data_IF_676476924589
#
_entry.id   IF_676476924589
#
_cell.length_a   1.000
_cell.length_b   1.000
_cell.length_c   1.000
_cell.angle_alpha   90.00
_cell.angle_beta   90.00
_cell.angle_gamma   90.00
#
_symmetry.space_group_name_H-M   'P 1'
#
loop_
_entity.id
_entity.type
_entity.pdbx_description
1 polymer ?
#
# COMPACT_ATOMS: atom_id res chain seq x y z
N UNK A 1 10.12 -2.44 19.61
CA UNK A 1 10.14 -1.97 18.89
C UNK A 1 9.48 -2.17 17.40
N UNK A 2 8.43 -1.55 16.69
CA UNK A 2 7.63 -1.58 15.69
C UNK A 2 8.32 -1.13 14.62
N UNK A 3 7.89 -2.22 13.40
CA UNK A 3 8.82 -2.07 11.94
C UNK A 3 7.73 -1.52 11.31
N UNK A 4 7.60 -0.48 10.57
CA UNK A 4 5.93 0.21 10.01
C UNK A 4 6.70 0.37 8.11
N UNK A 5 5.46 0.18 7.33
CA UNK A 5 5.66 -0.12 6.44
C UNK A 5 4.72 1.63 5.74
N UNK A 6 5.41 2.19 5.06
CA UNK A 6 3.75 3.08 3.82
C UNK A 6 3.70 3.02 2.43
N UNK A 7 2.53 2.76 2.39
CA UNK A 7 2.07 2.41 1.06
C UNK A 7 1.28 3.18 0.20
N UNK A 8 1.13 3.32 -0.90
CA UNK A 8 0.78 3.86 -2.06
C UNK A 8 -0.48 3.04 -2.09
N UNK A 9 -1.92 2.92 -1.95
CA UNK A 9 -3.06 1.98 -2.64
C UNK A 9 -3.54 2.80 -3.94
N UNK A 10 -3.68 1.68 -4.63
CA UNK A 10 -4.33 2.41 -5.89
C UNK A 10 -6.45 2.17 -5.54
N UNK A 11 -6.73 3.16 -6.19
CA UNK A 11 -8.37 3.53 -5.57
C UNK A 11 -9.31 2.95 -6.99
N UNK A 12 -10.49 2.78 -6.99
CA UNK A 12 -11.24 2.79 -8.57
C UNK A 12 -10.78 1.67 -9.43
N UNK A 13 -11.38 1.53 -10.68
CA UNK A 13 -11.24 0.66 -11.32
C UNK A 13 -10.32 0.15 -11.64
N UNK A 14 -8.77 0.59 -11.33
CA UNK A 14 -7.69 0.11 -10.88
C UNK A 14 -7.10 -0.76 -9.86
N UNK A 15 -7.60 -0.47 -8.95
CA UNK A 15 -7.67 -1.08 -7.57
C UNK A 15 -8.20 -2.66 -8.12
N UNK A 16 -9.49 -2.43 -8.37
CA UNK A 16 -10.53 -4.08 -8.68
C UNK A 16 -9.61 -4.79 -9.85
N UNK A 17 -9.37 -3.89 -10.64
CA UNK A 17 -8.57 -5.41 -12.12
C UNK A 17 -7.24 -5.71 -11.66
N UNK A 18 -6.72 -4.91 -10.57
CA UNK A 18 -5.20 -5.62 -9.64
C UNK A 18 -5.90 -6.62 -8.87
N UNK A 19 -7.06 -6.30 -7.81
CA UNK A 19 -6.78 -7.17 -6.79
C UNK A 19 -7.75 -8.49 -7.81
N UNK A 20 -8.21 -8.60 -8.60
CA UNK A 20 -9.15 -9.50 -9.48
C UNK A 20 -7.71 -10.49 -9.75
N UNK A 21 -6.52 -9.95 -10.63
CA UNK A 21 -5.37 -10.36 -11.00
C UNK A 21 -4.58 -11.15 -9.84
N UNK A 22 -4.26 -10.48 -8.53
CA UNK A 22 -3.92 -10.67 -7.19
C UNK A 22 -4.53 -11.93 -6.94
N UNK A 23 -6.00 -12.07 -7.27
CA UNK A 23 -6.45 -13.23 -6.33
C UNK A 23 -6.33 -14.32 -7.17
N UNK A 24 -6.28 -14.52 -8.91
CA UNK A 24 -6.14 -15.38 -9.98
C UNK A 24 -5.05 -15.91 -8.97
N UNK A 25 -3.95 -15.38 -9.36
CA UNK A 25 -2.33 -16.00 -8.94
C UNK A 25 -1.75 -16.13 -7.73
N UNK A 26 -2.81 -15.81 -6.66
CA UNK A 26 -2.45 -16.32 -5.36
C UNK A 26 -3.69 -17.65 -5.05
N UNK A 27 -4.54 -17.81 -5.84
CA UNK A 27 -5.19 -19.45 -5.97
C UNK A 27 -4.59 -20.25 -7.08
N UNK A 28 -3.94 -19.91 -7.58
CA UNK A 28 -3.08 -20.34 -8.88
C UNK A 28 -1.99 -21.09 -8.18
N UNK A 29 -1.39 -20.83 -7.27
CA UNK A 29 0.14 -20.62 -7.00
C UNK A 29 -0.03 -21.03 -5.10
N UNK A 30 -1.07 -21.42 -4.52
CA UNK A 30 -1.34 -21.44 -3.41
C UNK A 30 -0.63 -20.36 -2.19
N UNK A 31 -0.75 -19.07 -2.67
CA UNK A 31 0.13 -18.20 -1.90
C UNK A 31 -1.10 -17.23 -1.21
N UNK A 32 -0.72 -16.28 -0.41
CA UNK A 32 -1.99 -14.91 0.01
C UNK A 32 -2.63 -13.98 -1.26
N UNK A 33 -3.08 -13.76 -0.79
CA UNK A 33 -3.57 -12.34 -1.14
C UNK A 33 -3.55 -11.46 -0.28
N UNK A 34 -3.43 -10.10 -1.22
CA UNK A 34 -3.00 -8.97 -0.54
C UNK A 34 -3.71 -7.71 -1.33
N UNK A 35 -3.87 -6.13 -0.57
CA UNK A 35 -4.86 -5.63 -1.25
C UNK A 35 -3.56 -5.03 -2.21
N UNK A 36 -3.86 -4.73 -3.46
CA UNK A 36 -2.71 -4.16 -4.26
C UNK A 36 -2.03 -2.56 -3.74
N UNK A 37 -1.23 -2.42 -4.12
CA UNK A 37 -0.20 -1.77 -3.12
C UNK A 37 1.17 -1.27 -3.92
N UNK A 38 1.81 -0.30 -3.91
CA UNK A 38 3.46 -0.13 -3.91
C UNK A 38 4.06 0.46 -2.65
N UNK A 39 4.80 0.08 -2.29
CA UNK A 39 5.83 0.41 -1.23
C UNK A 39 6.51 2.00 -1.48
N UNK A 40 6.21 2.57 -0.51
CA UNK A 40 7.12 4.10 -0.47
C UNK A 40 8.25 3.75 0.36
N UNK A 41 7.89 3.56 1.54
CA UNK A 41 8.85 3.28 2.60
C UNK A 41 8.56 1.96 3.22
N UNK A 42 9.80 1.15 3.54
CA UNK A 42 9.79 0.12 4.14
C UNK A 42 10.78 -0.08 5.44
N UNK A 43 10.33 -0.87 6.50
CA UNK A 43 11.18 -0.96 7.64
C UNK A 43 11.78 0.31 8.49
N UNK A 44 10.75 0.90 8.68
CA UNK A 44 10.63 2.16 9.49
C UNK A 44 10.91 2.01 10.71
N UNK A 45 11.76 2.50 11.52
CA UNK A 45 11.42 2.30 13.26
C UNK A 45 11.24 3.59 13.55
N UNK A 46 10.25 4.00 14.17
CA UNK A 46 9.92 5.25 14.83
C UNK A 46 8.52 4.62 15.26
N UNK A 47 8.22 5.65 15.98
CA UNK A 47 6.78 5.80 17.01
C UNK A 47 5.79 5.73 15.99
N UNK A 48 4.23 5.21 16.65
CA UNK A 48 3.06 5.35 15.91
C UNK A 48 3.06 6.20 15.16
N UNK A 49 3.10 7.27 16.05
CA UNK A 49 2.71 9.01 15.80
C UNK A 49 3.54 9.51 14.57
N UNK A 50 4.61 8.99 15.03
CA UNK A 50 5.86 9.66 13.87
C UNK A 50 5.57 8.73 12.54
N UNK A 51 4.98 8.26 12.72
CA UNK A 51 4.89 7.16 11.08
C UNK A 51 3.83 7.89 10.67
N UNK A 52 2.48 8.18 11.34
CA UNK A 52 1.29 8.65 11.11
C UNK A 52 1.40 10.38 10.87
N UNK A 53 2.23 11.01 11.49
CA UNK A 53 2.33 12.59 10.97
C UNK A 53 3.26 12.02 9.40
N UNK A 54 4.57 11.52 9.37
CA UNK A 54 4.87 11.12 7.91
C UNK A 54 4.04 10.73 6.94
N UNK A 55 3.16 10.06 7.31
CA UNK A 55 1.92 9.27 6.41
C UNK A 55 1.32 10.09 6.06
N UNK A 56 0.62 11.22 6.63
CA UNK A 56 -0.34 12.48 6.59
C UNK A 56 0.60 13.45 5.62
N UNK A 57 1.85 13.58 5.78
CA UNK A 57 2.91 14.73 5.43
C UNK A 57 3.14 14.23 3.77
N UNK A 58 3.50 12.99 3.66
CA UNK A 58 3.41 12.41 2.35
C UNK A 58 2.17 12.39 1.49
N UNK A 59 1.27 12.40 1.93
CA UNK A 59 -0.14 12.36 1.27
C UNK A 59 -0.65 14.01 0.80
N UNK A 60 0.03 14.62 1.53
CA UNK A 60 -0.28 15.73 1.54
C UNK A 60 0.41 16.74 0.24
N UNK A 61 1.66 16.13 -0.20
CA UNK A 61 2.48 16.49 -1.26
C UNK A 61 2.06 15.24 -2.47
N UNK A 62 1.58 14.70 -2.47
CA UNK A 62 1.61 13.53 -3.76
C UNK A 62 0.19 14.08 -4.06
N UNK A 63 0.14 14.44 -5.57
CA UNK A 63 -1.14 14.77 -6.00
C UNK A 63 -1.77 13.57 -6.73
N UNK A 64 -3.26 13.60 -6.22
CA UNK A 64 -3.69 12.35 -7.12
C UNK A 64 -4.04 12.17 -8.17
N UNK A 65 -3.23 11.50 -8.45
CA UNK A 65 -3.05 11.13 -10.02
C UNK A 65 -4.18 9.63 -10.16
N UNK A 66 -4.89 10.47 -11.21
CA UNK A 66 -6.17 9.93 -11.80
C UNK A 66 -5.48 8.28 -12.44
N UNK A 67 -5.27 7.32 -12.01
CA UNK A 67 -5.13 6.01 -12.32
C UNK A 67 -6.36 4.80 -12.43
#
# INVERSE_FOLDING_TARGET
MNSYSIWAQPSGMLASSLQTEIDHLASTNAAPSFKPHVTIMAGAEATEHEILALASELAAQLKEENC
#
